data_IF_228949776057
#
_entry.id   IF_228949776057
#
_cell.length_a   1.000
_cell.length_b   1.000
_cell.length_c   1.000
_cell.angle_alpha   90.00
_cell.angle_beta   90.00
_cell.angle_gamma   90.00
#
_symmetry.space_group_name_H-M   'P 1'
#
loop_
_entity.id
_entity.type
_entity.pdbx_description
1 polymer ?
#
# COMPACT_ATOMS: atom_id res chain seq x y z
N UNK A 1 -12.82 -1.61 -9.48
CA UNK A 1 -12.62 -3.16 -9.14
C UNK A 1 -11.94 -2.94 -10.55
N UNK A 2 -10.83 -4.06 -10.61
CA UNK A 2 -10.38 -4.40 -12.26
C UNK A 2 -11.13 -6.04 -12.78
N UNK A 3 -12.14 -5.90 -13.55
CA UNK A 3 -12.59 -6.63 -14.30
C UNK A 3 -11.63 -7.74 -14.62
N UNK A 4 -11.14 -8.68 -14.01
CA UNK A 4 -10.22 -10.27 -14.86
C UNK A 4 -11.43 -10.57 -16.48
N UNK A 5 -11.26 -10.02 -16.90
CA UNK A 5 -12.10 -10.33 -17.85
C UNK A 5 -11.13 -11.50 -19.05
N UNK A 6 -12.03 -12.68 -19.19
CA UNK A 6 -11.15 -13.91 -19.54
C UNK A 6 -10.80 -13.47 -21.81
N UNK A 7 -10.56 -12.57 -21.83
CA UNK A 7 -10.45 -11.97 -23.21
C UNK A 7 -9.21 -10.53 -22.96
N UNK A 8 -7.82 -11.33 -23.38
CA UNK A 8 -7.01 -10.64 -23.33
C UNK A 8 -7.03 -9.22 -24.20
N UNK A 9 -7.40 -8.15 -24.01
CA UNK A 9 -7.05 -7.09 -25.28
C UNK A 9 -5.91 -6.42 -24.80
N UNK A 10 -4.88 -6.41 -25.73
CA UNK A 10 -3.90 -5.84 -25.34
C UNK A 10 -3.87 -4.39 -25.30
N UNK A 11 -5.04 -3.58 -26.01
CA UNK A 11 -4.77 -1.81 -25.46
C UNK A 11 -5.72 -1.65 -24.47
N UNK A 12 -6.50 -2.59 -23.53
CA UNK A 12 -6.84 -2.20 -22.25
C UNK A 12 -5.52 -2.06 -21.35
N UNK A 13 -5.86 -1.23 -20.47
CA UNK A 13 -4.80 -0.81 -19.34
C UNK A 13 -5.07 -1.83 -18.52
N UNK A 14 -3.91 -2.61 -18.38
CA UNK A 14 -3.77 -4.13 -17.21
C UNK A 14 -3.99 -3.17 -15.53
N UNK A 15 -4.68 -3.56 -14.96
CA UNK A 15 -4.83 -3.22 -13.52
C UNK A 15 -3.75 -3.68 -12.69
N UNK A 16 -2.89 -2.51 -12.48
CA UNK A 16 -1.06 -2.94 -11.90
C UNK A 16 -1.26 -2.31 -10.30
N UNK A 17 -0.70 -3.33 -9.44
CA UNK A 17 -1.08 -2.62 -7.65
C UNK A 17 0.41 -2.27 -7.63
N UNK A 18 0.92 -1.82 -7.01
CA UNK A 18 2.46 -1.20 -6.05
C UNK A 18 2.26 -1.82 -4.79
N UNK A 19 3.19 -2.17 -4.39
CA UNK A 19 3.36 -2.58 -2.95
C UNK A 19 4.70 -1.64 -2.34
N UNK A 20 5.07 -1.75 -1.44
CA UNK A 20 5.99 -0.46 -0.39
C UNK A 20 6.56 -1.00 0.86
N UNK A 21 7.66 -0.97 1.29
CA UNK A 21 7.59 -1.52 2.74
C UNK A 21 8.79 -0.93 3.23
N UNK A 22 8.83 -0.53 4.48
CA UNK A 22 9.66 -0.01 5.32
C UNK A 22 10.31 -0.96 6.88
N UNK A 23 11.47 -0.83 7.21
CA UNK A 23 12.04 -1.44 8.22
C UNK A 23 13.15 -0.36 9.16
N UNK A 24 12.77 -0.30 10.04
CA UNK A 24 13.65 0.22 11.59
C UNK A 24 13.80 1.57 10.90
N UNK A 25 12.33 2.34 10.83
CA UNK A 25 12.27 3.46 11.18
C UNK A 25 10.96 4.12 12.10
N UNK A 26 11.50 4.74 12.58
CA UNK A 26 10.83 5.31 13.66
C UNK A 26 9.74 6.13 13.28
N UNK A 27 9.49 6.58 11.59
CA UNK A 27 8.42 6.87 11.06
C UNK A 27 8.32 6.10 10.07
N UNK A 28 8.02 4.66 10.43
CA UNK A 28 7.81 3.89 8.71
C UNK A 28 6.08 4.39 8.40
N UNK A 29 5.18 4.65 9.01
CA UNK A 29 3.66 4.86 8.51
C UNK A 29 4.04 6.18 7.73
N UNK A 30 4.56 7.30 7.43
CA UNK A 30 4.97 8.55 6.80
C UNK A 30 5.58 7.87 5.37
N UNK A 31 6.90 7.60 6.37
CA UNK A 31 7.51 6.77 5.07
C UNK A 31 6.85 5.99 3.91
N UNK A 32 6.08 4.88 4.56
CA UNK A 32 5.11 4.42 3.78
C UNK A 32 4.08 4.94 2.88
N UNK A 33 3.36 6.14 3.09
CA UNK A 33 2.52 6.91 2.74
C UNK A 33 3.29 7.57 1.63
N UNK A 34 4.79 8.22 1.37
CA UNK A 34 5.35 8.78 0.23
C UNK A 34 5.59 7.70 -0.55
N UNK A 35 5.92 6.34 -0.28
CA UNK A 35 6.50 5.81 -1.09
C UNK A 35 5.05 5.03 -1.93
N UNK A 36 4.25 5.04 -1.31
CA UNK A 36 2.64 4.75 -2.37
C UNK A 36 2.33 5.78 -3.07
N UNK A 37 2.80 7.23 -2.12
CA UNK A 37 2.83 8.36 -3.08
C UNK A 37 3.38 8.17 -4.46
N UNK A 38 4.55 7.91 -4.39
CA UNK A 38 5.21 7.71 -5.42
C UNK A 38 4.82 7.21 -6.64
N UNK A 39 3.90 6.10 -6.37
CA UNK A 39 4.04 4.60 -6.83
C UNK A 39 2.03 4.93 -7.01
N UNK A 40 1.54 5.55 -7.28
CA UNK A 40 0.34 5.90 -7.82
C UNK A 40 -0.10 5.80 -8.88
N UNK A 41 0.94 6.03 -9.94
CA UNK A 41 0.71 5.83 -11.42
C UNK A 41 0.80 4.56 -11.82
N UNK A 42 0.90 3.44 -10.99
CA UNK A 42 0.54 1.81 -11.14
C UNK A 42 -0.79 1.88 -10.56
N UNK A 43 -1.53 2.40 -9.62
CA UNK A 43 -3.10 2.36 -8.98
C UNK A 43 -3.63 3.22 -8.59
N UNK A 44 -4.41 3.56 -8.98
CA UNK A 44 -5.70 5.06 -8.90
C UNK A 44 -6.52 4.52 -7.54
N UNK A 45 -6.93 3.12 -7.39
CA UNK A 45 -8.52 2.83 -7.15
C UNK A 45 -8.74 3.14 -5.64
N UNK A 46 -7.16 2.47 -4.41
CA UNK A 46 -7.24 1.88 -3.50
C UNK A 46 -5.88 2.60 -2.68
N UNK A 47 -5.71 2.51 -1.83
CA UNK A 47 -4.82 2.56 -0.94
C UNK A 47 -4.95 2.19 0.58
N UNK A 48 -3.64 1.11 1.16
CA UNK A 48 -3.68 1.07 2.18
C UNK A 48 -2.19 0.70 2.43
N UNK A 49 -2.33 0.66 3.95
CA UNK A 49 -0.60 1.00 5.17
C UNK A 49 -0.87 0.46 6.07
N UNK A 50 0.01 -0.87 6.73
CA UNK A 50 0.05 -1.35 8.11
C UNK A 50 1.63 -1.12 8.42
N UNK A 51 1.27 -0.18 9.81
CA UNK A 51 2.55 -0.27 10.34
C UNK A 51 2.51 -1.37 11.73
N UNK A 52 3.72 -1.86 12.23
CA UNK A 52 3.67 -2.50 13.74
C UNK A 52 4.48 -1.39 14.43
N UNK A 53 4.35 -1.14 15.75
CA UNK A 53 4.82 -0.41 16.97
C UNK A 53 4.67 -1.00 18.29
N UNK A 54 5.22 -0.56 19.17
CA UNK A 54 5.66 -0.62 21.09
C UNK A 54 4.46 -0.01 21.19
N UNK A 55 3.68 -0.32 22.40
CA UNK A 55 2.94 0.54 22.95
C UNK A 55 4.06 0.80 24.52
N UNK A 56 3.65 1.34 25.23
CA UNK A 56 4.17 1.63 27.01
C UNK A 56 4.40 -0.01 27.58
N UNK A 57 3.72 -0.93 27.30
CA UNK A 57 3.64 -1.59 27.45
C UNK A 57 4.13 -2.88 26.83
N UNK A 58 5.08 -2.32 26.05
CA UNK A 58 5.85 -3.52 25.00
C UNK A 58 4.70 -4.26 24.60
N UNK A 59 3.86 -4.05 23.90
CA UNK A 59 2.85 -4.83 23.80
C UNK A 59 3.03 -4.59 21.84
N UNK A 60 2.90 -5.73 20.96
CA UNK A 60 2.89 -4.86 19.98
C UNK A 60 1.27 -4.55 19.26
N UNK A 61 1.42 -3.17 18.72
CA UNK A 61 0.15 -2.72 18.40
C UNK A 61 0.50 -2.60 16.72
N UNK A 62 -0.57 -2.68 16.31
CA UNK A 62 -0.63 -3.00 14.45
C UNK A 62 -1.79 -1.47 13.62
N UNK A 63 -0.95 -0.30 13.49
CA UNK A 63 -2.10 0.35 12.93
C UNK A 63 -2.60 0.11 11.62
N UNK A 64 -3.57 -0.06 10.63
CA UNK A 64 -4.21 0.12 9.77
C UNK A 64 -4.73 1.18 9.23
N UNK A 65 -4.52 2.11 8.18
CA UNK A 65 -4.97 3.29 7.49
C UNK A 65 -5.25 2.49 6.03
N UNK A 66 -6.47 2.59 5.71
CA UNK A 66 -7.52 2.09 4.61
C UNK A 66 -8.16 3.17 3.82
N UNK A 67 -7.63 3.71 2.55
CA UNK A 67 -8.41 5.11 2.05
C UNK A 67 -9.16 4.36 0.52
#
# INVERSE_FOLDING_TARGET
MCEKKLNYNPDKPTCNCGIFGIMGSENAAVSTYYGLHSLQHRGQEAAGIVTSSFNSANKPIFNIHKD
#
